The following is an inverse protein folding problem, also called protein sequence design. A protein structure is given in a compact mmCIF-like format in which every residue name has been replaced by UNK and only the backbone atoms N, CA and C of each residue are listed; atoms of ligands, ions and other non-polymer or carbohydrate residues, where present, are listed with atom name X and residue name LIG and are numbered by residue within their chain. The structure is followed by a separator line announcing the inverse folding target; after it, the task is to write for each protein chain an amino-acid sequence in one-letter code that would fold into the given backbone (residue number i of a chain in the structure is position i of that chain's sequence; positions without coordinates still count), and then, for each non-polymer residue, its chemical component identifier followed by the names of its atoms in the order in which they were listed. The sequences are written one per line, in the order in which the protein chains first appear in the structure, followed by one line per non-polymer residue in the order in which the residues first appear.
data_IF_002869020992
#
_entry.id   IF_002869020992
#
_cell.length_a   1.000
_cell.length_b   1.000
_cell.length_c   1.000
_cell.angle_alpha   90.00
_cell.angle_beta   90.00
_cell.angle_gamma   90.00
#
_symmetry.space_group_name_H-M   'P 1'
#
loop_
_entity.id
_entity.type
_entity.pdbx_description
1 polymer ?
#
# COMPACT_ATOMS: atom_id res chain seq x y z
N UNK A 1 0.55 37.11 32.31
CA UNK A 1 0.94 35.65 31.87
C UNK A 1 -0.53 35.33 31.81
N UNK A 2 -1.47 35.09 32.82
CA UNK A 2 -2.50 34.19 33.07
C UNK A 2 -3.44 34.67 32.20
N UNK A 3 -3.78 36.27 31.93
CA UNK A 3 -4.75 36.63 31.07
C UNK A 3 -4.54 36.19 29.68
N UNK A 4 -3.14 36.21 29.12
CA UNK A 4 -2.92 35.90 27.74
C UNK A 4 -3.08 34.63 27.30
N UNK A 5 -3.04 33.71 28.73
CA UNK A 5 -3.00 32.01 28.52
C UNK A 5 -4.93 31.60 28.31
N UNK A 6 -5.59 32.75 29.59
CA UNK A 6 -7.24 32.60 28.99
C UNK A 6 -7.36 32.55 27.41
N UNK A 7 -6.75 34.37 27.41
CA UNK A 7 -7.88 34.16 25.85
C UNK A 7 -7.05 33.30 25.25
N UNK A 8 -6.20 32.66 24.64
CA UNK A 8 -5.31 31.49 24.24
C UNK A 8 -6.36 30.60 24.14
N UNK A 9 -6.65 29.88 25.16
CA UNK A 9 -7.55 28.95 25.54
C UNK A 9 -8.78 29.42 24.89
N UNK A 10 -9.58 30.61 25.40
CA UNK A 10 -10.84 30.86 24.36
C UNK A 10 -10.87 30.69 23.11
N UNK A 11 -9.85 31.21 22.66
CA UNK A 11 -10.00 31.48 21.02
C UNK A 11 -9.67 29.48 20.46
N UNK A 12 -8.60 29.21 21.08
CA UNK A 12 -8.57 27.72 20.94
C UNK A 12 -10.09 27.10 20.95
N UNK A 13 -10.62 26.82 22.54
CA UNK A 13 -12.20 26.42 22.10
C UNK A 13 -13.16 26.93 21.27
N UNK A 14 -12.97 28.12 20.66
CA UNK A 14 -14.10 28.47 19.59
C UNK A 14 -13.46 28.20 18.33
N UNK A 15 -12.27 28.26 17.96
CA UNK A 15 -11.64 27.37 16.52
C UNK A 15 -11.65 25.81 16.70
N UNK A 16 -12.40 25.14 17.92
CA UNK A 16 -12.61 23.77 17.88
C UNK A 16 -13.93 23.27 17.88
N UNK A 17 -14.98 24.49 18.42
CA UNK A 17 -16.18 24.03 18.67
C UNK A 17 -16.69 24.69 16.61
N UNK A 18 -15.85 25.19 16.06
CA UNK A 18 -16.30 25.84 14.57
C UNK A 18 -15.34 25.13 14.00
N UNK A 19 -14.74 24.21 14.46
CA UNK A 19 -14.36 22.99 13.23
C UNK A 19 -15.56 21.97 13.35
N UNK A 20 -16.11 21.72 14.48
CA UNK A 20 -17.04 20.79 14.94
C UNK A 20 -18.20 21.12 14.00
N UNK A 21 -18.57 22.24 14.27
CA UNK A 21 -19.81 22.99 13.87
C UNK A 21 -19.46 23.12 12.27
N UNK A 22 -18.50 23.00 11.29
CA UNK A 22 -17.77 23.02 9.80
C UNK A 22 -18.16 21.82 9.52
N UNK A 23 -17.56 20.99 10.58
CA UNK A 23 -18.03 19.25 10.34
C UNK A 23 -18.73 18.53 10.16
N UNK A 24 -19.91 18.99 10.99
CA UNK A 24 -20.93 18.46 11.00
C UNK A 24 -22.20 19.16 9.89
N UNK A 25 -21.70 20.56 9.42
CA UNK A 25 -22.30 21.09 8.44
C UNK A 25 -22.13 20.41 6.67
N UNK A 26 -20.72 19.72 6.78
CA UNK A 26 -20.24 19.05 5.56
C UNK A 26 -20.99 17.81 5.86
N UNK A 27 -21.35 17.32 6.54
CA UNK A 27 -21.55 15.54 6.61
C UNK A 27 -23.24 15.61 6.70
N UNK A 28 -23.83 17.34 6.78
CA UNK A 28 -25.46 17.35 6.25
C UNK A 28 -26.07 17.45 8.14
N UNK A 29 -25.40 16.93 9.22
CA UNK A 29 -25.64 16.61 10.36
C UNK A 29 -26.40 15.27 10.28
N UNK A 30 -25.52 14.30 9.53
CA UNK A 30 -25.98 12.68 10.07
C UNK A 30 -26.00 12.37 11.15
N UNK A 31 -26.05 11.11 11.88
CA UNK A 31 -25.85 10.52 13.19
C UNK A 31 -24.68 10.20 12.99
N UNK A 32 -23.71 9.73 14.05
CA UNK A 32 -23.04 9.06 13.91
C UNK A 32 -21.45 9.41 15.27
N UNK A 33 -20.38 8.95 15.20
CA UNK A 33 -19.56 8.60 15.89
C UNK A 33 -18.67 10.65 16.09
N UNK A 34 -18.94 11.42 17.33
CA UNK A 34 -18.26 12.83 17.35
C UNK A 34 -16.92 12.34 18.37
N UNK A 35 -15.83 12.29 18.02
CA UNK A 35 -14.24 12.19 18.14
C UNK A 35 -13.92 13.30 18.41
N UNK A 36 -12.25 12.77 19.35
CA UNK A 36 -11.22 14.18 19.31
C UNK A 36 -10.40 14.21 18.01
N UNK A 37 -10.08 12.39 17.53
CA UNK A 37 -9.77 12.51 16.48
C UNK A 37 -10.19 11.38 15.62
N UNK A 38 -9.83 11.51 13.96
CA UNK A 38 -10.87 11.07 13.21
C UNK A 38 -10.05 10.06 12.71
N UNK A 39 -10.54 9.01 12.18
CA UNK A 39 -9.99 7.28 11.98
C UNK A 39 -8.67 7.22 10.91
N UNK A 40 -8.58 7.97 10.25
CA UNK A 40 -7.98 8.33 9.29
C UNK A 40 -6.61 8.89 9.88
N UNK A 41 -6.31 9.90 10.68
CA UNK A 41 -5.94 11.00 11.28
C UNK A 41 -4.60 10.23 11.63
N UNK A 42 -3.20 10.68 11.71
CA UNK A 42 -2.14 10.30 11.74
C UNK A 42 -1.79 10.37 13.29
N UNK A 43 -3.12 11.58 13.97
CA UNK A 43 -2.91 11.79 15.64
C UNK A 43 -3.69 10.15 16.22
N UNK A 44 -4.51 10.03 15.13
CA UNK A 44 -5.33 9.17 15.38
C UNK A 44 -4.96 7.47 15.86
N UNK A 45 -3.55 7.38 14.58
CA UNK A 45 -2.86 6.47 14.65
C UNK A 45 -1.69 6.22 16.13
N UNK A 46 -1.24 7.15 16.58
CA UNK A 46 -0.49 7.02 17.97
C UNK A 46 -1.35 7.13 19.27
N UNK A 47 -2.65 7.88 19.56
CA UNK A 47 -3.20 7.65 19.96
C UNK A 47 -3.95 6.52 20.93
N UNK A 48 -3.87 6.01 21.88
CA UNK A 48 -4.94 4.96 22.38
C UNK A 48 -6.45 5.34 22.11
N UNK A 49 -7.43 4.40 22.08
CA UNK A 49 -8.36 4.40 21.23
C UNK A 49 -9.44 5.21 22.62
N UNK A 50 -9.21 5.01 23.70
CA UNK A 50 -9.82 5.49 25.16
C UNK A 50 -8.90 6.33 25.86
N UNK A 51 -9.12 7.35 26.00
CA UNK A 51 -8.50 8.27 27.17
C UNK A 51 -9.21 8.79 28.11
N UNK A 52 -10.42 9.36 27.65
CA UNK A 52 -11.93 9.72 28.37
C UNK A 52 -13.28 9.64 27.39
N UNK A 53 -14.52 10.04 28.05
CA UNK A 53 -15.36 10.04 27.46
C UNK A 53 -15.31 11.02 25.96
N UNK A 54 -14.20 12.37 26.51
CA UNK A 54 -14.36 13.37 25.57
C UNK A 54 -13.41 13.44 24.63
N UNK A 55 -12.52 12.30 25.07
CA UNK A 55 -11.31 11.87 23.86
C UNK A 55 -11.31 10.98 23.24
N UNK A 56 -12.48 9.98 22.87
CA UNK A 56 -12.57 9.09 22.32
C UNK A 56 -12.07 8.84 21.21
N UNK A 57 -11.35 8.15 20.55
CA UNK A 57 -10.78 7.84 19.07
C UNK A 57 -11.21 6.39 18.42
N UNK A 58 -11.60 6.74 17.79
CA UNK A 58 -12.06 5.44 16.62
C UNK A 58 -11.16 4.35 16.61
N UNK A 59 -9.84 5.24 16.40
CA UNK A 59 -8.44 4.36 16.00
C UNK A 59 -8.56 3.87 14.60
N UNK A 60 -7.46 3.48 13.80
CA UNK A 60 -7.23 2.69 12.88
C UNK A 60 -7.66 1.98 12.45
N UNK A 61 -7.80 1.18 12.99
CA UNK A 61 -8.83 -0.18 13.30
C UNK A 61 -10.44 -0.22 13.25
N UNK A 62 -10.85 0.80 13.11
CA UNK A 62 -12.30 1.20 13.56
C UNK A 62 -12.92 0.53 12.38
N UNK A 63 -12.95 0.72 11.21
CA UNK A 63 -13.72 -0.01 10.11
C UNK A 63 -13.72 -1.23 9.87
N UNK A 64 -12.61 -2.01 10.08
CA UNK A 64 -12.06 -3.65 10.35
C UNK A 64 -12.83 -4.12 11.42
N UNK A 65 -12.49 -3.60 12.77
CA UNK A 65 -13.59 -3.96 13.35
C UNK A 65 -15.07 -3.83 13.67
N UNK A 66 -15.65 -3.01 12.81
CA UNK A 66 -17.04 -2.65 12.44
C UNK A 66 -17.46 -3.68 11.26
N UNK A 67 -16.49 -4.08 10.13
CA UNK A 67 -16.85 -5.21 9.39
C UNK A 67 -16.96 -6.32 9.98
N UNK A 68 -16.07 -6.74 10.94
CA UNK A 68 -16.19 -8.09 11.80
C UNK A 68 -17.32 -7.76 13.06
N UNK A 69 -17.82 -7.01 13.44
CA UNK A 69 -19.00 -6.82 14.39
C UNK A 69 -20.06 -7.20 13.74
N UNK A 70 -20.48 -7.36 12.36
CA UNK A 70 -21.34 -7.37 11.68
C UNK A 70 -22.11 -6.15 11.28
N UNK A 71 -21.42 -4.68 11.24
CA UNK A 71 -22.08 -3.64 10.93
C UNK A 71 -22.16 -2.75 11.81
N UNK A 72 -23.07 -1.61 11.70
CA UNK A 72 -23.57 -0.85 12.36
C UNK A 72 -24.38 -1.09 13.67
N UNK A 73 -24.01 -0.51 15.14
CA UNK A 73 -24.60 -1.06 15.64
C UNK A 73 -25.79 -0.45 16.07
N UNK A 74 -26.14 0.51 14.93
CA UNK A 74 -26.97 1.19 14.72
C UNK A 74 -27.73 1.07 13.85
N UNK A 75 -29.33 0.86 13.69
CA UNK A 75 -30.13 0.50 12.22
C UNK A 75 -30.17 1.48 11.47
N UNK A 76 -28.91 2.59 11.10
CA UNK A 76 -28.48 3.51 9.90
C UNK A 76 -27.50 2.90 9.16
N UNK A 77 -28.03 2.68 7.95
CA UNK A 77 -26.89 2.33 6.50
C UNK A 77 -25.90 3.24 6.37
N UNK A 78 -25.92 4.47 7.43
CA UNK A 78 -24.64 6.02 6.75
C UNK A 78 -24.61 5.86 8.49
N UNK A 79 -23.03 6.21 8.61
CA UNK A 79 -22.77 6.53 9.94
C UNK A 79 -21.18 7.52 9.77
N UNK A 80 -21.89 8.63 10.44
CA UNK A 80 -20.86 9.54 10.20
C UNK A 80 -19.26 9.78 11.43
N UNK A 81 -18.71 10.14 10.99
CA UNK A 81 -17.49 9.97 12.42
C UNK A 81 -16.82 11.48 11.69
N UNK A 82 -17.27 12.39 12.75
CA UNK A 82 -16.96 14.02 12.82
C UNK A 82 -16.02 14.22 14.00
N UNK A 83 -14.63 14.21 13.47
CA UNK A 83 -13.44 14.78 14.44
C UNK A 83 -13.58 16.30 15.18
N UNK A 84 -12.98 16.79 16.00
CA UNK A 84 -13.39 17.90 16.92
C UNK A 84 -12.17 18.39 16.83
N UNK A 85 -10.98 17.59 17.02
CA UNK A 85 -9.99 18.17 17.35
C UNK A 85 -8.61 18.26 16.12
N UNK A 86 -8.59 16.53 15.53
CA UNK A 86 -7.92 16.26 14.45
C UNK A 86 -8.58 15.35 13.73
N UNK A 87 -8.26 16.07 12.07
CA UNK A 87 -8.91 14.91 11.09
C UNK A 87 -10.07 15.56 10.47
N UNK A 88 -10.46 14.98 9.30
CA UNK A 88 -11.19 15.21 8.14
C UNK A 88 -12.94 14.20 8.72
N UNK A 89 -13.80 15.28 8.74
CA UNK A 89 -15.11 14.25 8.49
C UNK A 89 -14.82 12.86 7.71
N UNK A 90 -15.66 11.79 7.87
CA UNK A 90 -16.29 10.67 7.00
C UNK A 90 -17.36 10.43 7.12
N UNK A 91 -17.37 9.95 6.00
CA UNK A 91 -18.96 8.90 6.07
C UNK A 91 -18.31 7.56 5.84
N UNK A 92 -19.27 7.20 6.53
CA UNK A 92 -19.20 5.24 6.27
C UNK A 92 -20.23 5.24 5.91
N UNK A 93 -20.21 4.02 5.07
CA UNK A 93 -21.89 3.22 4.04
C UNK A 93 -21.69 2.07 4.11
N UNK A 94 -23.01 1.19 4.58
CA UNK A 94 -22.68 0.00 4.48
C UNK A 94 -24.20 -0.38 3.38
N UNK A 95 -25.01 0.58 3.02
CA UNK A 95 -25.83 0.02 2.00
C UNK A 95 -25.23 0.13 0.78
N UNK A 96 -25.54 -1.30 0.16
CA UNK A 96 -24.97 -1.88 -1.10
C UNK A 96 -25.47 -0.55 -2.49
N UNK A 97 -26.85 0.42 -2.18
CA UNK A 97 -27.56 0.53 -3.41
C UNK A 97 -26.59 1.81 -3.06
N UNK A 98 -26.20 2.41 -1.85
CA UNK A 98 -25.70 3.95 -1.77
C UNK A 98 -24.03 4.04 -2.43
N UNK A 99 -23.69 2.28 -2.11
CA UNK A 99 -21.99 2.14 -2.80
C UNK A 99 -21.84 2.04 -4.02
N UNK A 100 -22.82 1.60 -5.09
CA UNK A 100 -23.38 1.81 -6.39
C UNK A 100 -23.42 2.99 -6.47
N UNK A 101 -24.28 3.62 -5.99
CA UNK A 101 -24.54 5.31 -6.76
C UNK A 101 -23.26 6.14 -6.66
N UNK A 102 -22.63 5.87 -5.38
CA UNK A 102 -21.24 6.62 -5.37
C UNK A 102 -20.15 6.27 -6.73
N UNK A 103 -19.84 4.45 -6.34
CA UNK A 103 -19.31 4.48 -7.71
C UNK A 103 -19.47 4.10 -8.96
N UNK A 104 -21.00 4.72 -9.49
CA UNK A 104 -21.64 5.06 -10.77
C UNK A 104 -21.02 6.40 -10.90
N UNK A 105 -20.65 7.29 -10.03
CA UNK A 105 -20.91 8.85 -10.05
C UNK A 105 -19.67 9.15 -9.98
N UNK A 106 -18.14 8.90 -10.28
CA UNK A 106 -16.99 9.20 -10.37
C UNK A 106 -16.06 10.76 -10.83
N UNK A 107 -17.37 11.26 -10.97
CA UNK A 107 -16.74 12.78 -10.96
C UNK A 107 -16.95 14.22 -9.82
N UNK A 108 -17.83 13.25 -8.84
CA UNK A 108 -17.80 13.65 -7.84
C UNK A 108 -17.26 12.98 -6.44
N UNK A 109 -16.53 11.91 -6.40
CA UNK A 109 -15.92 10.78 -5.73
C UNK A 109 -14.98 10.71 -6.03
N UNK A 110 -13.52 11.07 -5.77
CA UNK A 110 -12.09 10.20 -6.01
C UNK A 110 -11.85 9.51 -4.95
N UNK A 111 -10.52 9.05 -5.66
CA UNK A 111 -9.93 8.20 -4.01
C UNK A 111 -9.17 9.15 -2.94
N UNK A 112 -9.44 8.88 -1.96
CA UNK A 112 -8.77 9.74 -0.81
C UNK A 112 -6.87 9.64 -1.37
N UNK A 113 -6.82 11.10 -1.17
CA UNK A 113 -4.70 11.16 -1.24
C UNK A 113 -4.63 10.88 0.03
N UNK A 114 -4.38 9.43 0.14
CA UNK A 114 -3.37 8.66 1.51
C UNK A 114 -2.29 8.98 1.54
N UNK A 115 -1.94 9.60 2.43
CA UNK A 115 -0.26 10.03 2.47
C UNK A 115 0.52 8.33 2.64
N UNK A 116 0.21 7.08 2.65
CA UNK A 116 1.33 5.70 2.77
C UNK A 116 2.11 5.81 0.78
N UNK A 117 1.00 5.98 0.57
CA UNK A 117 0.95 5.26 -1.54
C UNK A 117 2.61 6.54 -1.72
N UNK A 118 2.46 7.56 -1.37
CA UNK A 118 3.41 8.84 -1.45
C UNK A 118 4.56 7.93 -1.29
N UNK A 119 5.16 7.36 -0.16
CA UNK A 119 6.41 6.68 -0.02
C UNK A 119 7.18 5.80 -1.01
N UNK A 120 6.27 5.57 -1.74
CA UNK A 120 6.78 4.92 -3.25
C UNK A 120 6.92 6.03 -4.51
N UNK A 121 6.42 7.24 -4.70
CA UNK A 121 6.23 8.00 -5.74
C UNK A 121 4.72 8.01 -6.18
N UNK A 122 4.93 8.68 -7.27
CA UNK A 122 3.81 8.66 -7.70
C UNK A 122 3.30 7.49 -8.28
N UNK A 123 1.78 6.75 -8.27
CA UNK A 123 1.63 5.74 -8.81
C UNK A 123 0.00 5.64 -9.13
N UNK A 124 -0.70 4.23 -9.22
CA UNK A 124 -1.55 3.92 -10.17
C UNK A 124 -2.69 4.16 -8.50
N UNK A 125 -2.31 3.92 -7.50
CA UNK A 125 -2.92 3.61 -6.05
C UNK A 125 -3.35 5.32 -5.78
N UNK A 126 -2.24 6.07 -6.00
CA UNK A 126 -2.15 7.50 -5.83
C UNK A 126 -2.59 8.59 -6.55
N UNK A 127 -2.82 8.26 -7.83
CA UNK A 127 -3.06 9.13 -8.84
C UNK A 127 -4.58 9.17 -8.91
N UNK A 128 -5.02 10.76 -9.39
CA UNK A 128 -6.42 11.05 -9.63
C UNK A 128 -6.85 11.12 -11.14
N UNK A 129 -7.73 11.00 -11.39
CA UNK A 129 -8.55 11.45 -12.17
C UNK A 129 -7.55 11.30 -13.52
N UNK A 130 -7.66 12.26 -14.97
CA UNK A 130 -6.87 12.07 -16.21
C UNK A 130 -5.80 11.11 -16.14
N UNK A 131 -4.48 12.12 -14.93
CA UNK A 131 -3.79 11.01 -14.84
C UNK A 131 -3.36 9.41 -14.45
N UNK A 132 -4.61 9.30 -13.42
CA UNK A 132 -4.96 7.93 -13.30
C UNK A 132 -5.11 6.60 -14.35
N UNK A 133 -6.37 7.64 -15.44
CA UNK A 133 -6.51 6.86 -16.71
C UNK A 133 -5.40 6.59 -17.65
N UNK A 134 -3.95 7.39 -17.99
CA UNK A 134 -3.34 7.88 -18.53
C UNK A 134 -2.07 6.37 -17.85
N UNK A 135 -1.87 6.23 -16.46
CA UNK A 135 -1.14 5.52 -16.06
C UNK A 135 -1.60 3.96 -16.23
N UNK A 136 -3.28 3.76 -16.22
CA UNK A 136 -4.09 2.59 -16.15
C UNK A 136 -4.07 2.23 -17.26
N UNK A 137 -3.73 2.79 -18.71
CA UNK A 137 -3.78 2.51 -19.92
C UNK A 137 -2.93 1.71 -20.21
N UNK A 138 -1.50 2.22 -19.84
CA UNK A 138 -0.29 1.94 -19.88
C UNK A 138 0.13 0.82 -18.95
N UNK A 139 -0.79 0.49 -17.88
CA UNK A 139 -0.31 -0.44 -17.14
C UNK A 139 -1.22 -1.97 -17.42
N UNK A 140 -2.69 -1.79 -17.66
CA UNK A 140 -3.70 -2.72 -18.10
C UNK A 140 -2.74 -3.77 -19.02
N UNK A 141 -2.17 -3.65 -20.14
CA UNK A 141 -2.10 -4.71 -21.20
C UNK A 141 -0.82 -5.35 -20.43
N UNK A 142 -0.29 -4.56 -19.44
CA UNK A 142 0.72 -5.72 -18.94
C UNK A 142 0.02 -6.59 -17.98
N UNK A 143 -1.10 -6.90 -17.61
CA UNK A 143 -2.26 -7.53 -16.62
C UNK A 143 -2.89 -8.33 -17.46
N UNK A 144 -2.13 -8.82 -18.45
CA UNK A 144 -3.24 -9.85 -19.57
C UNK A 144 -3.35 -11.21 -19.42
N UNK A 145 -4.32 -12.02 -19.92
CA UNK A 145 -4.42 -13.72 -19.71
C UNK A 145 -3.21 -14.75 -19.66
N UNK A 146 -2.06 -13.86 -20.75
CA UNK A 146 -0.53 -14.22 -20.74
C UNK A 146 0.15 -14.31 -19.55
N UNK A 147 0.03 -13.37 -19.04
CA UNK A 147 0.50 -12.86 -17.22
C UNK A 147 0.30 -14.04 -16.67
N UNK A 148 -1.72 -13.92 -16.67
CA UNK A 148 -2.04 -14.94 -15.68
C UNK A 148 -1.56 -16.31 -15.89
N UNK A 149 -1.08 -16.75 -16.95
CA UNK A 149 -1.10 -18.48 -17.01
C UNK A 149 0.60 -18.08 -16.68
N UNK A 150 0.97 -17.02 -16.85
CA UNK A 150 3.19 -17.49 -16.28
C UNK A 150 2.97 -17.52 -14.88
N UNK A 151 1.91 -16.89 -14.25
CA UNK A 151 1.80 -17.06 -12.61
C UNK A 151 1.57 -18.10 -12.03
N UNK A 152 0.45 -18.71 -12.74
CA UNK A 152 -0.25 -19.69 -12.97
C UNK A 152 1.09 -21.06 -12.78
N UNK A 153 1.45 -20.95 -14.13
CA UNK A 153 3.33 -21.84 -14.13
C UNK A 153 3.99 -21.75 -13.07
N UNK A 154 4.42 -20.63 -12.64
CA UNK A 154 5.30 -20.00 -11.72
C UNK A 154 4.50 -20.41 -9.95
N UNK A 155 3.35 -20.32 -9.81
CA UNK A 155 2.93 -21.07 -8.43
C UNK A 155 3.23 -22.35 -8.39
N UNK A 156 2.82 -23.42 -9.37
CA UNK A 156 3.13 -24.49 -9.33
C UNK A 156 4.59 -24.67 -8.80
N UNK A 157 5.22 -24.54 -10.24
CA UNK A 157 6.45 -24.67 -9.79
C UNK A 157 7.40 -24.12 -8.43
N UNK A 158 6.98 -23.12 -8.11
CA UNK A 158 7.20 -22.39 -6.51
C UNK A 158 7.01 -23.40 -5.33
N UNK A 159 5.73 -23.77 -5.26
CA UNK A 159 4.75 -24.63 -4.04
C UNK A 159 5.32 -26.49 -3.98
N UNK A 160 5.48 -26.56 -5.88
CA UNK A 160 6.40 -28.13 -5.60
C UNK A 160 7.70 -28.10 -4.95
N UNK A 161 8.92 -27.00 -5.00
CA UNK A 161 9.80 -26.50 -4.70
C UNK A 161 9.72 -26.37 -3.22
N UNK A 162 9.11 -25.92 -2.38
CA UNK A 162 8.54 -26.10 -1.03
C UNK A 162 8.43 -26.72 -0.53
N UNK A 163 7.34 -27.86 -1.13
CA UNK A 163 6.68 -29.40 -0.21
C UNK A 163 8.01 -29.92 -0.45
N UNK A 164 9.26 -30.07 -1.72
CA UNK A 164 10.73 -30.70 -1.46
C UNK A 164 10.88 -30.21 -0.26
N UNK A 165 11.63 -28.77 -0.49
CA UNK A 165 12.81 -28.30 0.74
C UNK A 165 12.27 -28.60 1.66
N UNK A 166 11.11 -28.45 2.24
CA UNK A 166 10.44 -28.93 4.06
C UNK A 166 9.97 -30.04 3.59
N UNK A 167 10.27 -30.92 2.90
CA UNK A 167 9.42 -32.06 3.43
C UNK A 167 8.59 -32.82 3.39
N UNK A 168 7.58 -31.93 3.53
CA UNK A 168 5.91 -31.81 3.64
C UNK A 168 5.53 -33.39 3.51
N UNK A 169 5.92 -33.88 1.51
CA UNK A 169 5.70 -35.16 1.34
C UNK A 169 5.69 -36.39 2.45
N UNK A 170 6.97 -36.12 3.38
CA UNK A 170 7.70 -37.33 4.33
C UNK A 170 7.12 -37.17 5.69
N UNK A 171 6.19 -36.09 5.74
CA UNK A 171 5.77 -35.65 7.24
C UNK A 171 4.56 -36.03 7.52
N UNK A 172 4.21 -36.83 8.16
CA UNK A 172 2.45 -36.91 8.50
C UNK A 172 2.14 -35.71 9.43
N UNK A 173 2.68 -34.72 10.02
CA UNK A 173 1.97 -33.78 10.58
C UNK A 173 3.37 -32.39 10.14
N UNK A 174 2.90 -31.19 9.94
CA UNK A 174 3.75 -30.07 9.42
C UNK A 174 2.86 -28.91 10.42
N UNK A 175 4.10 -28.62 11.35
CA UNK A 175 3.51 -27.42 12.59
C UNK A 175 4.87 -25.95 11.46
N UNK A 176 3.52 -25.32 11.03
CA UNK A 176 3.51 -23.83 10.67
C UNK A 176 3.16 -22.87 11.55
N UNK A 177 4.56 -22.27 12.20
CA UNK A 177 4.03 -21.11 13.23
C UNK A 177 3.77 -19.93 12.82
N UNK A 178 3.83 -19.18 11.72
CA UNK A 178 2.84 -18.38 11.23
C UNK A 178 2.41 -18.41 9.64
N UNK A 179 1.36 -18.36 9.17
CA UNK A 179 0.91 -18.49 8.27
C UNK A 179 0.97 -17.35 7.21
N UNK A 180 1.33 -16.08 8.10
CA UNK A 180 1.67 -14.75 7.46
C UNK A 180 3.39 -14.82 6.56
N UNK A 181 3.78 -15.24 7.46
CA UNK A 181 5.50 -15.66 6.66
C UNK A 181 5.79 -16.45 5.75
N UNK A 182 5.05 -17.42 5.42
CA UNK A 182 4.80 -18.34 4.74
C UNK A 182 3.93 -17.92 3.83
N UNK A 183 2.73 -17.47 3.61
CA UNK A 183 2.58 -16.88 2.23
C UNK A 183 3.27 -15.52 2.25
N UNK A 184 3.37 -15.09 2.65
CA UNK A 184 4.39 -13.73 2.42
C UNK A 184 5.72 -13.99 1.28
N UNK A 185 6.54 -14.88 1.88
CA UNK A 185 7.71 -15.53 1.34
C UNK A 185 7.45 -16.54 -0.25
N UNK A 186 6.18 -17.23 -0.60
CA UNK A 186 5.19 -17.50 -1.45
C UNK A 186 5.14 -16.88 -2.76
N UNK A 187 4.33 -15.48 -1.99
CA UNK A 187 3.63 -14.85 -2.85
C UNK A 187 4.81 -13.84 -3.80
N UNK A 188 6.10 -13.62 -2.73
CA UNK A 188 6.80 -12.57 -3.20
C UNK A 188 7.64 -13.39 -4.26
N UNK A 189 8.00 -14.55 -3.58
CA UNK A 189 8.58 -15.25 -5.02
C UNK A 189 8.19 -15.40 -6.57
N UNK A 190 6.72 -15.71 -6.39
CA UNK A 190 6.18 -16.14 -7.39
C UNK A 190 5.94 -14.18 -8.08
N UNK A 191 5.73 -13.10 -7.78
CA UNK A 191 6.06 -11.40 -8.05
C UNK A 191 7.49 -11.38 -8.42
N UNK A 192 8.58 -11.73 -7.46
CA UNK A 192 9.82 -11.56 -7.79
C UNK A 192 10.03 -12.53 -9.34
N UNK A 193 9.74 -13.42 -9.59
CA UNK A 193 9.54 -13.92 -11.21
C UNK A 193 8.89 -13.96 -11.97
N UNK A 194 7.59 -13.69 -12.07
CA UNK A 194 7.09 -13.12 -13.08
C UNK A 194 7.24 -11.87 -13.28
N UNK A 195 7.33 -10.82 -12.20
CA UNK A 195 7.73 -9.00 -12.74
C UNK A 195 8.90 -9.10 -13.36
N UNK A 196 10.08 -9.86 -12.19
CA UNK A 196 11.27 -9.19 -12.46
C UNK A 196 12.37 -10.73 -12.93
N UNK A 197 12.07 -11.61 -13.01
CA UNK A 197 12.36 -12.44 -14.05
C UNK A 197 13.47 -13.64 -13.24
N UNK A 198 13.28 -12.80 -12.41
CA UNK A 198 13.98 -13.88 -10.73
C UNK A 198 13.64 -15.40 -10.87
N UNK A 199 13.64 -15.89 -10.75
CA UNK A 199 13.93 -17.75 -10.37
C UNK A 199 14.39 -17.81 -9.38
N UNK A 200 13.81 -17.25 -8.21
CA UNK A 200 14.60 -17.93 -6.39
C UNK A 200 14.10 -19.38 -6.08
N UNK A 201 14.61 -19.96 -5.81
CA UNK A 201 14.39 -21.88 -5.42
C UNK A 201 14.06 -21.15 -3.72
N UNK A 202 13.01 -22.67 -3.56
CA UNK A 202 12.58 -22.42 -2.27
C UNK A 202 13.14 -21.77 -0.89
N UNK A 203 14.28 -22.98 -1.20
CA UNK A 203 15.42 -23.17 0.03
C UNK A 203 16.72 -21.53 -0.09
N UNK A 204 16.61 -20.81 -1.34
CA UNK A 204 17.32 -19.55 -1.57
C UNK A 204 16.39 -18.41 -1.06
N UNK A 205 16.73 -18.25 -0.04
CA UNK A 205 15.93 -16.60 0.70
C UNK A 205 16.51 -16.30 -0.67
N UNK A 206 15.71 -14.56 -1.06
CA UNK A 206 16.16 -13.90 -1.95
C UNK A 206 17.38 -13.20 -1.23
N UNK A 207 18.76 -13.94 -1.52
CA UNK A 207 19.89 -13.73 -0.92
C UNK A 207 20.76 -12.96 -1.81
N UNK A 208 20.66 -12.97 -3.05
CA UNK A 208 21.36 -12.25 -4.45
C UNK A 208 21.20 -11.02 -4.32
N UNK A 209 21.29 -10.34 -3.57
CA UNK A 209 21.50 -9.07 -4.16
C UNK A 209 23.04 -8.18 -2.96
N UNK A 210 23.84 -8.61 -3.17
CA UNK A 210 24.78 -8.46 -2.81
C UNK A 210 25.45 -7.17 -1.53
N UNK A 211 24.33 -7.21 -0.73
CA UNK A 211 23.83 -5.98 0.56
C UNK A 211 23.54 -6.92 2.16
N UNK A 212 23.49 -6.18 3.00
CA UNK A 212 23.85 -6.68 4.74
C UNK A 212 22.02 -7.50 5.09
N UNK A 213 20.67 -7.66 4.04
CA UNK A 213 19.42 -8.31 4.11
C UNK A 213 19.14 -8.43 3.47
N UNK A 214 18.58 -9.58 2.96
CA UNK A 214 17.73 -10.26 2.09
C UNK A 214 16.48 -9.52 1.18
N UNK A 215 16.63 -9.55 -0.03
CA UNK A 215 15.24 -8.52 -0.53
C UNK A 215 13.96 -8.97 0.33
N UNK A 216 13.09 -10.10 0.08
CA UNK A 216 12.58 -10.48 0.94
C UNK A 216 12.31 -10.28 2.47
N UNK A 217 13.24 -9.66 2.78
CA UNK A 217 13.28 -9.22 4.67
C UNK A 217 13.04 -7.86 4.09
N UNK A 218 13.83 -7.00 3.23
CA UNK A 218 13.60 -5.57 3.23
C UNK A 218 12.67 -5.12 2.85
N UNK A 219 11.75 -6.20 2.03
CA UNK A 219 10.66 -5.76 1.46
C UNK A 219 9.66 -6.29 2.75
N UNK A 220 9.65 -6.85 3.58
CA UNK A 220 9.20 -7.25 4.69
C UNK A 220 8.87 -5.64 5.74
N UNK A 221 9.82 -5.22 6.05
CA UNK A 221 10.60 -4.57 6.62
C UNK A 221 9.73 -3.21 6.46
N UNK A 222 10.10 -2.78 4.65
CA UNK A 222 9.52 -1.98 3.93
C UNK A 222 7.83 -1.80 4.32
N UNK A 223 7.27 -2.82 4.18
CA UNK A 223 5.82 -3.03 4.53
C UNK A 223 5.40 -2.77 5.75
N UNK A 224 5.97 -3.47 6.57
CA UNK A 224 5.70 -3.61 8.42
C UNK A 224 6.06 -1.85 8.85
N UNK A 225 6.97 -1.28 8.14
CA UNK A 225 7.59 -0.49 9.17
C UNK A 225 7.37 1.18 8.09
N UNK A 226 6.43 0.87 6.93
CA UNK A 226 6.03 2.02 6.33
C UNK A 226 5.74 3.22 7.17
N UNK A 227 4.66 3.11 8.43
CA UNK A 227 4.29 4.30 8.85
C UNK A 227 5.62 4.72 9.73
N UNK A 228 6.20 3.94 10.21
CA UNK A 228 7.48 4.73 10.77
C UNK A 228 8.11 5.95 10.09
N UNK A 229 8.45 5.11 9.18
CA UNK A 229 8.98 6.10 7.78
C UNK A 229 8.07 7.58 7.52
N UNK A 230 6.94 6.98 7.42
CA UNK A 230 5.77 8.51 6.73
C UNK A 230 5.62 9.13 8.17
N UNK A 231 5.67 9.00 9.39
CA UNK A 231 6.13 9.34 10.91
C UNK A 231 7.21 10.11 10.91
N UNK A 232 7.93 9.47 10.66
CA UNK A 232 9.78 10.05 11.06
C UNK A 232 9.84 11.22 10.22
N UNK A 233 10.23 12.50 11.33
CA UNK A 233 10.67 13.61 10.52
C UNK A 233 12.35 13.33 10.16
N UNK A 234 12.33 14.17 8.67
CA UNK A 234 13.44 14.12 8.15
C UNK A 234 14.84 14.08 9.28
N UNK A 235 14.71 15.28 9.96
CA UNK A 235 15.63 15.34 11.44
C UNK A 235 16.02 14.29 12.26
N UNK A 236 14.89 13.66 12.20
CA UNK A 236 15.03 11.95 13.10
C UNK A 236 15.93 10.97 12.60
N UNK A 237 16.76 11.07 11.31
CA UNK A 237 17.40 10.06 10.09
C UNK A 237 18.82 10.55 10.69
N UNK A 238 19.07 11.32 11.23
CA UNK A 238 20.54 12.31 11.11
C UNK A 238 20.85 11.27 13.22
N UNK A 239 19.79 10.74 13.83
CA UNK A 239 19.46 10.70 15.12
C UNK A 239 20.38 8.50 15.21
N UNK A 240 21.06 8.61 15.88
CA UNK A 240 21.64 7.26 15.32
C UNK A 240 20.37 6.26 16.19
N UNK A 241 19.43 6.02 15.59
CA UNK A 241 18.29 5.41 16.06
C UNK A 241 18.47 3.79 14.98
N UNK A 242 18.81 2.63 15.44
CA UNK A 242 18.37 1.57 15.02
C UNK A 242 17.89 1.06 14.20
N UNK A 243 15.66 1.84 14.67
CA UNK A 243 15.30 1.16 13.85
C UNK A 243 15.17 2.19 12.85
N UNK A 244 15.47 3.38 12.74
CA UNK A 244 15.57 4.15 11.48
C UNK A 244 16.46 3.73 10.51
N UNK A 245 17.75 3.41 11.40
CA UNK A 245 18.77 2.89 9.93
C UNK A 245 18.25 2.00 9.56
N UNK A 246 17.92 0.81 9.99
CA UNK A 246 17.45 -0.11 9.75
C UNK A 246 16.19 0.11 8.25
N UNK A 247 14.87 1.09 9.12
CA UNK A 247 14.44 1.35 7.67
C UNK A 247 14.87 1.71 7.08
N UNK A 248 15.70 2.65 6.80
CA UNK A 248 16.27 3.53 5.89
C UNK A 248 17.42 2.54 4.97
N UNK A 249 18.12 1.88 5.30
CA UNK A 249 18.92 0.94 4.63
C UNK A 249 17.78 0.17 3.43
N UNK A 250 17.04 -0.54 4.22
CA UNK A 250 15.53 -1.35 3.22
C UNK A 250 14.90 -1.04 2.48
N UNK A 251 14.80 0.31 2.82
CA UNK A 251 13.83 1.55 1.81
C UNK A 251 15.24 1.92 0.63
N UNK A 252 16.40 1.81 0.82
CA UNK A 252 17.37 2.39 -0.45
C UNK A 252 17.98 1.07 -1.07
N UNK A 253 17.58 0.22 -0.20
CA UNK A 253 18.34 -1.02 -0.77
C UNK A 253 17.05 -1.25 -2.10
N UNK A 254 15.90 -1.52 -2.32
CA UNK A 254 14.94 -1.72 -2.42
C UNK A 254 15.09 -0.43 -3.48
N UNK A 255 15.19 0.48 -3.48
CA UNK A 255 15.13 1.42 -4.57
C UNK A 255 16.41 1.26 -5.60
N UNK A 256 17.75 1.03 -5.17
CA UNK A 256 18.58 0.86 -5.66
C UNK A 256 18.46 -0.32 -6.45
N UNK A 257 18.11 -1.69 -6.01
CA UNK A 257 17.84 -2.72 -6.97
C UNK A 257 16.72 -2.34 -8.22
N UNK A 258 15.64 -1.86 -7.54
CA UNK A 258 14.93 -1.46 -8.65
C UNK A 258 15.46 -0.90 -9.65
N UNK A 259 16.37 0.57 -9.69
CA UNK A 259 17.01 1.01 -10.35
C UNK A 259 18.09 0.30 -11.47
N UNK A 260 18.76 -0.50 -10.73
CA UNK A 260 19.75 -1.60 -11.56
C UNK A 260 19.04 -2.59 -11.93
N UNK A 261 18.00 -3.21 -12.16
CA UNK A 261 16.67 -3.62 -13.07
C UNK A 261 16.41 -3.10 -13.68
N UNK A 262 15.76 -1.64 -13.96
CA UNK A 262 15.47 -0.63 -14.48
C UNK A 262 16.36 -0.73 -16.01
N UNK A 263 17.59 -0.76 -15.84
CA UNK A 263 18.46 -0.47 -16.08
C UNK A 263 19.38 -1.43 -16.92
N UNK A 264 19.31 -2.66 -16.55
CA UNK A 264 20.01 -4.05 -16.75
C UNK A 264 18.84 -4.23 -18.04
N UNK A 265 17.15 -3.63 -18.48
CA UNK A 265 16.27 -4.29 -18.95
C UNK A 265 16.50 -3.04 -20.10
N UNK A 266 16.24 -2.01 -19.84
CA UNK A 266 16.67 -1.18 -21.18
C UNK A 266 17.68 -1.35 -22.17
N UNK A 267 18.95 -2.14 -21.31
CA UNK A 267 19.66 -2.23 -22.02
C UNK A 267 19.35 -3.81 -22.66
N UNK A 268 18.97 -4.62 -22.38
CA UNK A 268 18.69 -5.69 -23.38
C UNK A 268 17.55 -5.46 -24.42
N UNK A 269 16.69 -4.82 -23.66
CA UNK A 269 15.72 -4.39 -25.06
C UNK A 269 16.17 -3.48 -26.33
N UNK A 270 17.54 -2.41 -25.85
CA UNK A 270 18.31 -2.22 -27.09
C UNK A 270 18.90 -3.01 -27.88
N UNK A 271 19.40 -3.85 -27.07
CA UNK A 271 20.26 -5.07 -27.95
C UNK A 271 19.15 -6.29 -28.69
N UNK A 272 18.02 -6.66 -28.22
CA UNK A 272 16.60 -6.83 -28.82
C UNK A 272 15.79 -6.17 -30.12
N UNK A 273 15.97 -5.16 -29.84
CA UNK A 273 15.98 -4.39 -31.01
C UNK A 273 16.44 -4.05 -32.28
N UNK A 274 17.84 -4.87 -31.80
CA UNK A 274 18.81 -4.72 -32.94
C UNK A 274 19.17 -6.01 -33.75
N UNK A 275 18.61 -7.26 -32.64
CA UNK A 275 18.68 -8.54 -33.44
C UNK A 275 17.24 -9.00 -33.68
N UNK A 276 16.44 -9.33 -35.35
CA UNK A 276 15.24 -9.69 -35.12
C UNK A 276 15.20 -10.99 -35.06
N UNK A 277 15.44 -11.54 -34.57
CA UNK A 277 15.64 -13.34 -34.36
C UNK A 277 15.60 -14.10 -32.95
N UNK A 278 14.96 -13.36 -32.43
CA UNK A 278 14.39 -14.00 -31.08
C UNK A 278 13.15 -13.89 -30.56
N UNK A 279 11.97 -14.64 -31.49
CA UNK A 279 10.39 -14.82 -31.15
C UNK A 279 10.37 -15.09 -29.47
N UNK A 280 11.09 -15.58 -28.63
CA UNK A 280 10.19 -16.67 -27.57
C UNK A 280 10.73 -16.36 -26.46
N UNK A 281 12.16 -14.84 -26.12
CA UNK A 281 12.52 -14.26 -24.57
C UNK A 281 11.23 -13.47 -24.25
N UNK A 282 10.29 -14.23 -23.36
CA UNK A 282 9.35 -14.13 -21.72
C UNK A 282 9.03 -12.39 -22.06
N UNK A 283 7.97 -12.43 -22.06
CA UNK A 283 6.94 -11.12 -22.08
C UNK A 283 6.89 -11.16 -20.30
N UNK A 284 7.75 -10.37 -19.82
CA UNK A 284 7.68 -10.20 -18.43
C UNK A 284 6.73 -8.60 -18.28
N UNK A 285 5.84 -8.86 -17.12
CA UNK A 285 5.15 -7.84 -16.48
C UNK A 285 5.57 -6.24 -16.93
N UNK A 286 7.14 -6.34 -16.19
CA UNK A 286 8.55 -5.03 -16.27
C UNK A 286 8.86 -4.69 -17.65
N UNK A 287 9.00 -5.89 -18.44
CA UNK A 287 9.54 -5.41 -19.97
C UNK A 287 8.37 -4.85 -20.37
N UNK A 288 7.08 -5.41 -20.79
CA UNK A 288 6.15 -4.67 -21.03
C UNK A 288 5.88 -3.00 -20.30
N UNK A 289 5.75 -2.69 -19.25
CA UNK A 289 6.32 -1.50 -18.55
C UNK A 289 6.96 -0.76 -19.62
N UNK A 290 8.29 -1.53 -18.94
CA UNK A 290 9.37 -0.70 -19.72
C UNK A 290 9.10 -0.05 -21.31
N UNK A 291 8.44 -1.04 -21.93
CA UNK A 291 8.26 -0.95 -23.62
C UNK A 291 7.60 0.34 -23.61
N UNK A 292 6.14 0.23 -23.12
CA UNK A 292 5.34 1.10 -23.05
C UNK A 292 5.76 2.22 -22.58
N UNK A 293 7.11 2.44 -21.66
CA UNK A 293 7.02 4.14 -21.21
C UNK A 293 8.34 4.34 -22.34
N UNK A 294 9.06 3.60 -23.70
CA UNK A 294 9.93 3.75 -24.25
C UNK A 294 9.07 4.76 -25.36
N UNK A 295 8.29 3.50 -26.04
CA UNK A 295 7.14 4.07 -26.90
C UNK A 295 5.98 5.17 -26.71
N UNK A 296 5.88 5.52 -25.69
CA UNK A 296 5.31 7.27 -25.64
C UNK A 296 5.77 8.38 -25.08
N UNK A 297 7.23 8.45 -26.17
CA UNK A 297 8.36 9.06 -25.96
C UNK A 297 8.07 11.45 -25.52
N UNK A 298 6.59 10.77 -25.32
CA UNK A 298 6.57 12.57 -23.95
C UNK A 298 6.47 11.87 -22.86
N UNK A 299 6.29 10.98 -22.71
CA UNK A 299 5.74 10.77 -21.45
C UNK A 299 6.51 9.29 -20.49
N UNK A 300 7.92 9.32 -20.76
CA UNK A 300 8.85 8.33 -20.15
C UNK A 300 8.47 8.86 -18.50
N UNK A 301 7.67 7.49 -18.25
CA UNK A 301 7.74 7.28 -16.51
C UNK A 301 9.21 7.50 -15.89
N UNK A 302 9.00 8.62 -14.89
CA UNK A 302 10.07 8.46 -13.75
C UNK A 302 10.84 7.57 -12.99
N UNK A 303 11.66 7.12 -12.74
CA UNK A 303 12.16 5.25 -12.22
C UNK A 303 11.36 5.45 -11.10
N UNK A 304 11.22 6.48 -10.21
CA UNK A 304 10.38 6.39 -9.19
C UNK A 304 8.67 5.87 -9.09
N UNK A 305 8.36 6.42 -10.32
CA UNK A 305 7.07 6.25 -10.75
C UNK A 305 6.85 4.52 -11.68
N UNK A 306 7.77 4.12 -11.86
CA UNK A 306 7.31 2.69 -12.14
C UNK A 306 7.84 1.70 -10.63
N UNK A 307 8.74 2.07 -10.40
CA UNK A 307 8.32 1.70 -9.20
C UNK A 307 7.82 1.95 -8.23
N UNK A 308 6.86 2.71 -7.55
CA UNK A 308 5.83 2.77 -7.17
C UNK A 308 4.75 2.32 -7.43
N UNK A 309 4.70 1.65 -9.06
CA UNK A 309 3.22 1.16 -9.68
C UNK A 309 3.70 -0.35 -9.27
N UNK A 310 4.55 -0.71 -9.41
CA UNK A 310 5.08 -2.15 -9.52
C UNK A 310 4.66 -2.36 -7.76
N UNK A 311 5.20 -1.84 -6.81
CA UNK A 311 4.67 -2.05 -5.30
C UNK A 311 3.00 -1.49 -4.55
N UNK A 312 2.13 -0.37 -5.26
CA UNK A 312 0.84 -0.29 -4.66
C UNK A 312 0.05 -0.96 -5.40
N UNK A 313 -0.05 -2.08 -6.20
CA UNK A 313 -0.60 -3.70 -6.56
C UNK A 313 0.13 -4.52 -5.49
N UNK A 314 1.27 -4.79 -5.30
CA UNK A 314 1.36 -6.07 -4.10
C UNK A 314 0.70 -5.71 -2.74
N UNK A 315 0.66 -4.23 -2.33
CA UNK A 315 -0.03 -4.18 -1.26
C UNK A 315 -1.65 -4.23 -1.30
N UNK A 316 -2.26 -3.55 -2.42
CA UNK A 316 -3.99 -4.04 -2.90
C UNK A 316 -4.04 -5.43 -2.61
N UNK A 317 -3.13 -6.20 -3.06
CA UNK A 317 -3.64 -7.99 -3.00
C UNK A 317 -3.56 -8.66 -2.17
N UNK A 318 -2.73 -7.86 -0.74
CA UNK A 318 -2.18 -8.50 0.57
C UNK A 318 -3.21 -8.35 1.47
N UNK A 319 -4.22 -7.11 1.11
CA UNK A 319 -5.35 -6.85 1.86
C UNK A 319 -6.89 -7.70 1.10
N UNK A 320 -7.12 -7.79 -0.18
CA UNK A 320 -8.29 -9.02 -0.44
C UNK A 320 -7.64 -10.47 -0.35
N UNK A 321 -6.49 -10.98 0.17
CA UNK A 321 -6.58 -12.55 0.35
C UNK A 321 -6.68 -12.39 1.68
N UNK A 322 -6.31 -11.47 2.68
CA UNK A 322 -7.16 -11.89 4.30
C UNK A 322 -8.49 -11.86 4.45
N UNK A 323 -9.41 -11.85 3.29
CA UNK A 323 -10.62 -11.93 3.40
C UNK A 323 -11.54 -12.64 2.30
N UNK A 324 -10.84 -13.97 2.35
CA UNK A 324 -11.49 -15.17 2.08
C UNK A 324 -11.07 -16.16 3.13
#
# INVERSE_FOLDING_TARGET
MLRAALGLAALFAISRLYKLWSGLKVVGHAPGIRCAFGATSILGLLIPKRLSSLFYNPGSNFLWEMIRSGGFETDTDIMTIVPWLHGDPIVVVSSVETMQQVAGYSDGFDKPTEKGPVLFGSNVATLQKETWKKHRRVLNPAFSRKLYAMVWKESIRIFRDMVETEAWDKKESVDIPTLGDLTAKFTLSIVASCAFGFRSTWSDSISTAGTEMSLSRCLKVVIEEAPVRLLAPKWAYILPLEVLKRVDTAFTTIFSFMRSQIALRREKLADDDANDNSTTEKTNIFNNIVRASIDDGKFAFDEDEVIGNTRARQSLRRDQASSS
#
